data_IF_809438172639
#
_entry.id   IF_809438172639
#
_cell.length_a   1.000
_cell.length_b   1.000
_cell.length_c   1.000
_cell.angle_alpha   90.00
_cell.angle_beta   90.00
_cell.angle_gamma   90.00
#
_symmetry.space_group_name_H-M   'P 1'
#
loop_
_entity.id
_entity.type
_entity.pdbx_description
1 polymer ?
#
# COMPACT_ATOMS: atom_id res chain seq x y z
N UNK A 1 35.64 -9.83 -32.23
CA UNK A 1 34.20 -10.32 -32.34
C UNK A 1 34.05 -11.88 -31.46
N UNK A 2 33.31 -11.92 -30.14
CA UNK A 2 33.55 -13.38 -29.82
C UNK A 2 31.77 -14.06 -29.70
N UNK A 3 32.00 -15.31 -30.32
CA UNK A 3 30.61 -15.64 -30.85
C UNK A 3 30.53 -16.53 -29.46
N UNK A 4 29.11 -16.18 -29.05
CA UNK A 4 28.77 -16.61 -27.82
C UNK A 4 28.12 -18.00 -28.60
N UNK A 5 28.67 -19.35 -27.92
CA UNK A 5 28.12 -20.60 -27.89
C UNK A 5 26.56 -20.54 -27.51
N UNK A 6 25.63 -20.67 -27.75
CA UNK A 6 24.24 -21.22 -27.18
C UNK A 6 24.22 -22.57 -26.59
N UNK A 7 24.01 -23.06 -25.87
CA UNK A 7 24.24 -24.24 -25.18
C UNK A 7 22.75 -25.05 -26.02
N UNK A 8 22.54 -25.98 -26.35
CA UNK A 8 21.28 -26.71 -26.83
C UNK A 8 20.00 -26.94 -26.05
N UNK A 9 19.05 -26.66 -25.92
CA UNK A 9 18.35 -27.05 -24.74
C UNK A 9 18.09 -28.27 -24.13
N UNK A 10 18.45 -29.62 -25.01
CA UNK A 10 18.47 -30.54 -24.91
C UNK A 10 19.30 -31.21 -24.05
N UNK A 11 20.52 -30.62 -24.05
CA UNK A 11 21.92 -30.94 -23.00
C UNK A 11 21.74 -30.00 -21.62
N UNK A 12 20.94 -29.32 -21.66
CA UNK A 12 19.94 -28.02 -20.44
C UNK A 12 19.58 -29.24 -19.64
N UNK A 13 18.66 -29.78 -20.45
CA UNK A 13 17.39 -30.84 -19.76
C UNK A 13 18.16 -31.58 -19.06
N UNK A 14 18.80 -32.73 -19.85
CA UNK A 14 19.61 -33.44 -19.38
C UNK A 14 20.79 -33.54 -18.33
N UNK A 15 21.15 -32.40 -18.32
CA UNK A 15 22.18 -31.89 -16.76
C UNK A 15 21.35 -31.34 -15.59
N UNK A 16 19.97 -30.99 -16.09
CA UNK A 16 18.87 -30.89 -14.58
C UNK A 16 18.06 -32.08 -14.40
N UNK A 17 18.13 -32.58 -15.33
CA UNK A 17 17.54 -34.36 -14.55
C UNK A 17 18.72 -34.67 -13.62
N UNK A 18 20.17 -35.07 -14.09
CA UNK A 18 20.83 -35.55 -12.91
C UNK A 18 20.53 -34.82 -11.34
N UNK A 19 20.36 -33.41 -11.27
CA UNK A 19 19.92 -32.68 -9.90
C UNK A 19 18.87 -33.27 -8.82
N UNK A 20 17.94 -33.72 -10.03
CA UNK A 20 17.20 -34.58 -9.11
C UNK A 20 17.01 -35.70 -8.50
N UNK A 21 18.20 -36.65 -9.16
CA UNK A 21 18.14 -37.66 -8.15
C UNK A 21 19.04 -37.82 -7.15
N UNK A 22 19.75 -37.11 -7.09
CA UNK A 22 20.43 -36.60 -5.69
C UNK A 22 19.14 -36.39 -4.22
N UNK A 23 17.94 -36.00 -4.67
CA UNK A 23 17.05 -35.65 -3.50
C UNK A 23 15.86 -36.39 -2.84
N UNK A 24 16.22 -37.94 -2.87
CA UNK A 24 15.26 -39.13 -3.12
C UNK A 24 15.83 -39.25 -1.43
N UNK A 25 16.68 -38.36 -0.28
CA UNK A 25 16.56 -38.76 1.01
C UNK A 25 16.11 -38.08 2.01
N UNK A 26 15.06 -38.93 2.47
CA UNK A 26 13.88 -37.92 3.48
C UNK A 26 14.84 -37.20 4.51
N UNK A 27 15.84 -36.45 4.35
CA UNK A 27 16.35 -35.68 5.19
C UNK A 27 15.17 -34.25 5.63
N UNK A 28 14.33 -34.77 7.04
CA UNK A 28 13.27 -33.95 7.16
C UNK A 28 14.32 -32.40 7.65
N UNK A 29 13.14 -31.81 6.44
CA UNK A 29 13.30 -30.24 6.45
C UNK A 29 13.32 -29.42 7.72
N UNK A 30 13.74 -29.50 8.32
CA UNK A 30 13.93 -28.48 9.58
C UNK A 30 13.45 -27.30 8.70
N UNK A 31 12.37 -26.19 8.36
CA UNK A 31 12.42 -25.16 8.11
C UNK A 31 12.75 -24.26 9.50
N UNK A 32 14.29 -23.82 9.53
CA UNK A 32 14.50 -22.92 10.67
C UNK A 32 14.43 -21.92 9.61
N UNK A 33 14.06 -20.55 10.54
CA UNK A 33 13.93 -19.47 9.72
C UNK A 33 15.32 -19.28 9.13
N UNK A 34 15.32 -18.69 8.22
CA UNK A 34 16.77 -17.92 7.82
C UNK A 34 17.44 -17.11 8.50
N UNK A 35 18.77 -16.77 9.12
CA UNK A 35 19.02 -15.98 9.83
C UNK A 35 18.50 -14.74 9.98
N UNK A 36 17.89 -13.69 10.69
CA UNK A 36 17.79 -12.25 10.03
C UNK A 36 18.87 -11.56 9.13
N UNK A 37 18.63 -11.72 7.99
CA UNK A 37 19.82 -11.48 7.15
C UNK A 37 19.38 -10.10 7.52
N UNK A 38 20.32 -8.87 7.29
CA UNK A 38 20.08 -7.30 7.87
C UNK A 38 19.50 -7.02 6.66
N UNK A 39 18.72 -6.24 7.19
CA UNK A 39 17.42 -5.50 5.90
C UNK A 39 18.67 -4.64 5.43
N UNK A 40 18.86 -4.95 4.04
CA UNK A 40 19.77 -4.09 3.16
C UNK A 40 19.03 -2.47 3.27
N UNK A 41 17.92 -1.84 3.55
CA UNK A 41 17.24 -0.91 3.67
C UNK A 41 16.99 -0.28 4.77
N UNK A 42 17.24 -1.00 5.89
CA UNK A 42 17.54 -0.54 7.48
C UNK A 42 17.64 0.96 7.59
N UNK A 43 16.94 2.00 7.73
CA UNK A 43 17.20 3.53 7.75
C UNK A 43 17.05 4.41 6.65
N UNK A 44 16.76 3.30 5.59
CA UNK A 44 16.90 4.15 4.54
C UNK A 44 15.42 3.88 3.90
N UNK A 45 14.42 3.24 3.65
CA UNK A 45 12.96 2.88 3.49
C UNK A 45 12.29 2.72 4.59
N UNK A 46 11.27 3.04 4.89
CA UNK A 46 10.79 2.72 6.22
C UNK A 46 9.24 2.37 5.20
N UNK A 47 8.75 0.79 5.58
CA UNK A 47 7.34 0.45 5.23
C UNK A 47 6.31 0.66 5.76
N UNK A 48 5.13 0.99 5.05
CA UNK A 48 4.22 1.55 5.47
C UNK A 48 3.10 -0.24 5.07
N UNK A 49 2.45 -0.16 5.92
CA UNK A 49 0.56 -1.06 5.60
C UNK A 49 -0.33 -0.04 5.63
N UNK A 50 -0.70 -0.72 4.08
CA UNK A 50 -2.29 -0.07 4.39
C UNK A 50 -3.53 -1.04 5.36
N UNK A 51 -4.48 -0.09 6.04
CA UNK A 51 -4.90 -0.60 6.98
C UNK A 51 -5.89 -1.65 6.76
N UNK A 52 -6.73 -2.11 5.38
CA UNK A 52 -7.19 -2.93 4.58
C UNK A 52 -6.33 -4.07 5.03
N UNK A 53 -5.00 -3.86 4.70
CA UNK A 53 -4.84 -5.40 4.17
C UNK A 53 -4.36 -6.49 5.56
N UNK A 54 -4.86 -5.12 6.60
CA UNK A 54 -4.69 -6.39 7.80
C UNK A 54 -6.24 -6.90 8.00
N UNK A 55 -6.56 -7.87 7.56
CA UNK A 55 -7.53 -9.03 7.44
C UNK A 55 -8.17 -9.48 8.53
N UNK A 56 -9.56 -9.75 9.21
CA UNK A 56 -10.09 -10.59 9.89
C UNK A 56 -9.19 -11.00 11.43
N UNK A 57 -8.89 -9.27 12.03
CA UNK A 57 -8.85 -8.67 12.93
C UNK A 57 -10.23 -8.07 13.62
N UNK A 58 -10.98 -8.08 15.00
CA UNK A 58 -12.02 -7.37 15.54
C UNK A 58 -11.29 -6.18 16.02
N UNK A 59 -10.79 -5.79 16.01
CA UNK A 59 -10.14 -4.16 16.34
C UNK A 59 -9.21 -3.31 16.10
N UNK A 60 -9.52 -2.22 15.84
CA UNK A 60 -8.46 -1.18 15.15
C UNK A 60 -6.25 -1.59 15.97
N UNK A 61 -6.77 -1.33 17.46
CA UNK A 61 -5.56 -1.63 18.07
C UNK A 61 -5.00 -2.73 18.07
N UNK A 62 -5.39 -4.14 18.10
CA UNK A 62 -5.10 -5.36 17.25
C UNK A 62 -4.60 -5.75 16.02
N UNK A 63 -4.80 -4.36 14.84
CA UNK A 63 -4.24 -4.18 13.86
C UNK A 63 -3.27 -3.56 14.02
N UNK A 64 -3.03 -2.68 14.48
CA UNK A 64 -1.91 -2.04 14.12
C UNK A 64 -0.83 -2.62 15.10
N UNK A 65 -0.81 -3.71 16.14
CA UNK A 65 -0.02 -4.17 17.09
C UNK A 65 0.00 -6.24 15.68
N UNK A 66 -0.64 -6.44 14.94
CA UNK A 66 -0.31 -7.18 14.54
C UNK A 66 0.67 -6.75 12.99
N UNK A 67 0.51 -5.48 12.70
CA UNK A 67 0.89 -4.36 11.64
C UNK A 67 2.64 -4.28 12.00
N UNK A 68 2.63 -4.13 13.37
CA UNK A 68 3.88 -3.75 14.18
C UNK A 68 4.93 -4.93 14.32
N UNK A 69 4.37 -5.96 14.38
CA UNK A 69 4.71 -7.35 14.33
C UNK A 69 5.47 -7.65 13.49
N UNK A 70 4.64 -7.32 12.00
CA UNK A 70 5.10 -8.15 11.26
C UNK A 70 6.07 -6.73 10.85
N UNK A 71 6.67 -5.82 11.00
CA UNK A 71 8.07 -5.30 10.78
C UNK A 71 7.80 -4.21 9.92
N UNK A 72 6.29 -4.09 10.03
CA UNK A 72 5.89 -2.20 9.48
C UNK A 72 6.38 -0.98 10.45
N UNK A 73 6.58 0.27 9.73
CA UNK A 73 7.08 1.39 10.70
C UNK A 73 5.99 1.92 10.85
N UNK A 74 4.95 1.77 9.64
CA UNK A 74 3.59 2.49 10.07
C UNK A 74 2.17 2.27 9.28
N UNK A 75 1.38 2.87 9.73
CA UNK A 75 0.05 2.65 9.08
C UNK A 75 -0.97 3.22 8.51
N UNK A 76 -1.32 3.17 7.10
CA UNK A 76 -2.16 3.97 6.08
C UNK A 76 -3.54 3.68 6.68
N UNK A 77 -4.26 4.97 6.92
CA UNK A 77 -5.49 5.16 7.46
C UNK A 77 -6.14 4.65 5.64
N UNK A 78 -7.83 5.25 5.93
CA UNK A 78 -8.52 5.38 5.02
C UNK A 78 -9.25 6.86 5.74
N UNK A 79 -9.36 8.19 4.66
CA UNK A 79 -10.05 8.91 5.65
C UNK A 79 -10.93 10.04 4.29
N UNK A 80 -11.87 10.45 4.45
CA UNK A 80 -12.44 11.22 5.35
C UNK A 80 -13.22 9.78 6.26
N UNK A 81 -13.92 9.72 7.50
CA UNK A 81 -14.95 9.15 7.78
C UNK A 81 -14.24 8.17 9.12
N UNK A 82 -12.90 8.15 9.07
CA UNK A 82 -12.45 7.45 10.13
C UNK A 82 -12.54 7.83 11.91
N UNK A 83 -12.55 7.20 12.79
CA UNK A 83 -12.89 7.18 14.04
C UNK A 83 -11.64 8.11 14.84
N UNK A 84 -11.39 9.08 15.05
CA UNK A 84 -10.01 9.56 15.58
C UNK A 84 -9.03 9.57 16.94
N UNK A 85 -10.64 9.09 17.67
CA UNK A 85 -10.13 8.74 19.14
C UNK A 85 -9.68 7.24 19.36
N UNK A 86 -10.18 6.43 18.29
CA UNK A 86 -10.11 5.34 18.64
C UNK A 86 -8.67 4.89 17.65
N UNK A 87 -8.40 5.57 16.75
CA UNK A 87 -7.09 5.80 16.03
C UNK A 87 -5.56 6.34 16.94
N UNK A 88 -6.31 7.39 17.98
CA UNK A 88 -4.85 7.82 18.81
C UNK A 88 -4.81 6.82 19.63
N UNK A 89 -5.84 6.27 20.53
CA UNK A 89 -5.55 5.04 20.97
C UNK A 89 -4.81 3.85 20.72
N UNK A 90 -5.30 3.52 19.16
CA UNK A 90 -4.28 2.52 18.66
C UNK A 90 -2.92 2.72 18.54
N UNK A 91 -2.72 4.03 17.98
CA UNK A 91 -1.20 4.50 18.03
C UNK A 91 -0.92 4.53 19.41
N UNK A 92 -1.09 4.86 20.11
CA UNK A 92 -0.80 4.75 22.06
C UNK A 92 -0.23 3.65 22.04
N UNK A 93 -1.45 2.65 21.76
CA UNK A 93 -1.29 0.90 22.68
C UNK A 93 -0.93 0.11 21.71
N UNK A 94 -0.62 0.68 20.40
CA UNK A 94 0.27 -0.28 19.62
C UNK A 94 2.25 0.54 19.47
N UNK A 95 2.24 1.72 19.86
CA UNK A 95 3.54 2.50 19.41
C UNK A 95 3.78 2.18 17.73
N UNK A 96 2.65 2.06 16.90
CA UNK A 96 2.98 2.23 15.37
C UNK A 96 2.42 3.83 15.28
N UNK A 97 2.87 4.36 14.35
CA UNK A 97 2.44 5.70 13.94
C UNK A 97 1.44 5.12 12.68
N UNK A 98 0.60 6.45 12.59
CA UNK A 98 -0.10 6.53 11.04
C UNK A 98 0.63 7.77 10.34
N UNK A 99 1.56 7.53 8.96
CA UNK A 99 2.08 8.02 8.42
C UNK A 99 1.04 8.87 7.22
N UNK A 100 -0.25 8.15 6.97
CA UNK A 100 -0.95 8.98 6.26
C UNK A 100 -2.44 8.41 5.91
N UNK A 101 -3.45 8.74 4.90
CA UNK A 101 -4.27 7.77 4.47
C UNK A 101 -4.76 7.94 3.30
N UNK A 102 -5.88 7.20 2.49
CA UNK A 102 -6.31 7.60 1.23
C UNK A 102 -7.57 8.05 0.90
N UNK A 103 -7.48 8.97 0.59
CA UNK A 103 -9.27 9.20 0.20
C UNK A 103 -10.35 8.20 -0.32
N UNK A 104 -10.26 7.11 0.39
CA UNK A 104 -11.47 6.32 -0.49
C UNK A 104 -12.71 6.59 -1.32
N UNK A 105 -12.97 7.51 -0.66
CA UNK A 105 -14.49 8.33 -1.65
C UNK A 105 -14.26 8.49 -3.09
N UNK A 106 -13.25 8.55 -3.05
CA UNK A 106 -12.60 9.13 -4.55
C UNK A 106 -12.59 8.31 -5.59
N UNK A 107 -12.26 6.83 -5.54
CA UNK A 107 -13.18 5.82 -6.02
C UNK A 107 -14.60 5.90 -6.61
N UNK A 108 -15.31 6.89 -6.57
CA UNK A 108 -16.38 7.03 -6.51
C UNK A 108 -16.92 8.41 -6.83
N UNK A 109 -16.32 9.22 -6.04
CA UNK A 109 -16.79 10.40 -5.76
C UNK A 109 -15.55 11.36 -6.67
N UNK A 110 -15.17 11.93 -7.67
CA UNK A 110 -14.61 12.44 -8.74
C UNK A 110 -14.40 13.82 -8.88
N UNK A 111 -13.24 14.31 -8.97
CA UNK A 111 -12.70 16.16 -9.20
C UNK A 111 -12.86 16.35 -10.51
N UNK A 112 -13.12 14.93 -11.37
CA UNK A 112 -13.15 15.43 -12.80
C UNK A 112 -14.55 15.01 -13.23
N UNK A 113 -15.61 14.92 -12.80
CA UNK A 113 -17.18 14.45 -12.89
C UNK A 113 -17.63 15.96 -13.55
N UNK A 114 -18.35 15.77 -14.81
CA UNK A 114 -19.19 16.76 -15.19
C UNK A 114 -19.98 17.44 -14.55
N UNK A 115 -20.63 16.83 -13.16
CA UNK A 115 -21.44 17.53 -12.33
C UNK A 115 -21.38 17.90 -10.95
N UNK A 116 -21.78 19.45 -11.07
CA UNK A 116 -21.16 20.37 -10.37
C UNK A 116 -21.37 19.83 -9.09
N UNK A 117 -22.26 19.53 -8.48
CA UNK A 117 -22.34 18.57 -7.22
C UNK A 117 -21.71 17.60 -6.72
N UNK A 118 -21.53 16.82 -7.53
CA UNK A 118 -20.16 15.65 -7.52
C UNK A 118 -18.94 15.99 -7.06
N UNK A 119 -18.78 17.42 -8.33
CA UNK A 119 -17.12 17.71 -7.93
C UNK A 119 -17.00 18.69 -6.58
N UNK A 120 -18.26 19.54 -5.95
CA UNK A 120 -18.25 19.97 -4.93
C UNK A 120 -18.48 18.81 -3.49
N UNK A 121 -18.63 17.48 -3.61
CA UNK A 121 -18.51 16.82 -2.46
C UNK A 121 -17.12 16.24 -2.71
N UNK A 122 -16.46 15.99 -3.27
CA UNK A 122 -15.26 15.57 -4.18
C UNK A 122 -14.21 16.46 -3.52
N UNK A 123 -14.49 17.81 -3.49
CA UNK A 123 -13.73 18.59 -2.72
C UNK A 123 -13.82 18.59 -1.11
N UNK A 124 -15.09 18.62 -0.84
CA UNK A 124 -15.31 18.57 0.65
C UNK A 124 -14.54 17.09 1.01
N UNK A 125 -14.65 15.90 0.62
CA UNK A 125 -14.03 14.94 0.89
C UNK A 125 -12.37 15.24 1.32
N UNK A 126 -11.89 15.71 0.21
CA UNK A 126 -10.55 15.75 -0.23
C UNK A 126 -10.18 16.54 1.79
N UNK A 127 -11.22 17.84 1.71
CA UNK A 127 -10.45 18.56 2.52
C UNK A 127 -10.79 18.16 4.19
N UNK A 128 -11.71 17.24 4.08
CA UNK A 128 -11.86 16.61 5.34
C UNK A 128 -10.81 15.71 5.58
N UNK A 129 -10.80 14.76 4.61
CA UNK A 129 -9.88 13.74 4.69
C UNK A 129 -8.50 14.54 5.02
N UNK A 130 -7.81 15.63 4.65
CA UNK A 130 -6.69 16.19 5.23
C UNK A 130 -6.68 16.52 6.29
N UNK A 131 -7.78 17.03 6.95
CA UNK A 131 -8.10 17.70 8.46
C UNK A 131 -8.02 16.16 9.27
N UNK A 132 -8.52 15.05 9.01
CA UNK A 132 -8.60 13.84 9.77
C UNK A 132 -7.10 13.08 9.75
N UNK A 133 -6.74 13.19 8.45
CA UNK A 133 -5.51 12.41 8.74
C UNK A 133 -4.38 13.54 9.29
N UNK A 134 -4.60 14.56 9.88
CA UNK A 134 -3.51 15.49 9.99
C UNK A 134 -4.11 15.14 11.86
N UNK A 135 -4.98 14.82 12.29
CA UNK A 135 -5.65 14.90 13.26
C UNK A 135 -5.07 13.53 14.15
N UNK A 136 -4.99 12.52 13.16
CA UNK A 136 -4.11 11.54 13.85
C UNK A 136 -2.62 11.42 13.87
N UNK A 137 -1.90 12.45 13.13
CA UNK A 137 -0.70 12.70 13.28
C UNK A 137 -0.10 12.28 11.52
N UNK A 138 -1.02 12.20 10.92
CA UNK A 138 -0.64 11.76 9.02
C UNK A 138 -0.13 13.29 8.36
N UNK A 139 0.55 12.53 7.79
CA UNK A 139 1.16 13.79 6.83
C UNK A 139 0.83 13.52 5.22
N UNK A 140 0.22 12.81 4.91
CA UNK A 140 0.04 12.47 3.36
C UNK A 140 -1.27 12.17 3.30
N UNK A 141 -2.23 12.66 2.37
CA UNK A 141 -3.27 11.91 1.85
C UNK A 141 -3.24 11.86 -0.04
N UNK A 142 -3.44 10.18 0.19
CA UNK A 142 -3.77 9.98 -1.30
C UNK A 142 -4.75 10.38 -2.04
N UNK A 143 -4.60 11.23 -3.13
CA UNK A 143 -6.14 11.64 -4.10
C UNK A 143 -5.87 11.02 -5.29
N UNK A 144 -7.06 10.51 -5.54
CA UNK A 144 -7.83 9.66 -6.90
C UNK A 144 -8.19 10.92 -7.51
N UNK A 145 -7.85 11.84 -8.31
CA UNK A 145 -8.47 12.83 -9.25
C UNK A 145 -9.49 12.78 -10.04
N UNK A 146 -9.46 11.11 -10.68
CA UNK A 146 -10.31 10.80 -11.87
C UNK A 146 -9.98 9.27 -12.29
N UNK A 147 -11.51 9.36 -13.45
CA UNK A 147 -11.45 8.37 -14.11
C UNK A 147 -11.39 8.51 -15.51
N UNK A 148 -10.97 8.02 -16.58
CA UNK A 148 -10.80 8.83 -18.19
C UNK A 148 -11.93 8.19 -18.97
N UNK A 149 -12.82 7.61 -18.24
CA UNK A 149 -14.45 7.56 -18.15
C UNK A 149 -15.12 9.31 -18.01
N UNK A 150 -14.79 9.52 -17.07
CA UNK A 150 -15.39 11.21 -16.87
C UNK A 150 -15.47 12.16 -17.72
N UNK A 151 -14.57 11.79 -19.08
CA UNK A 151 -14.85 12.94 -20.00
C UNK A 151 -13.36 12.56 -20.65
N UNK A 152 -13.26 13.52 -22.30
CA UNK A 152 -11.84 13.45 -22.74
C UNK A 152 -11.01 14.46 -21.56
N UNK A 153 -9.35 14.16 -22.11
CA UNK A 153 -8.41 14.37 -21.25
C UNK A 153 -8.25 15.99 -21.31
N UNK A 154 -8.63 16.81 -22.25
CA UNK A 154 -8.18 17.94 -22.30
C UNK A 154 -9.57 18.75 -21.49
N UNK A 155 -10.59 18.37 -21.39
CA UNK A 155 -12.00 18.29 -20.18
C UNK A 155 -12.02 18.03 -18.76
N UNK A 156 -11.54 16.88 -18.50
CA UNK A 156 -11.23 16.27 -17.03
C UNK A 156 -9.76 16.81 -16.64
N UNK A 157 -8.62 17.30 -17.45
CA UNK A 157 -7.61 17.93 -17.13
C UNK A 157 -7.72 18.98 -16.09
N UNK A 158 -8.73 20.12 -16.92
CA UNK A 158 -8.73 21.77 -16.24
C UNK A 158 -9.90 21.33 -14.98
N UNK A 159 -10.99 20.58 -15.09
CA UNK A 159 -12.03 20.50 -14.32
C UNK A 159 -11.07 20.08 -12.79
N UNK A 160 -10.52 18.72 -12.80
CA UNK A 160 -9.93 18.47 -12.10
C UNK A 160 -8.73 19.91 -10.80
N UNK A 161 -8.13 20.04 -11.86
CA UNK A 161 -7.28 20.99 -11.28
C UNK A 161 -7.73 22.59 -10.61
N UNK A 162 -8.81 23.26 -11.56
CA UNK A 162 -10.07 23.96 -10.98
C UNK A 162 -10.42 23.65 -9.71
N UNK A 163 -10.97 21.81 -9.87
CA UNK A 163 -11.71 21.95 -8.28
C UNK A 163 -10.61 21.58 -7.01
N UNK A 164 -9.42 21.10 -7.11
CA UNK A 164 -8.55 20.84 -6.43
C UNK A 164 -7.67 21.79 -5.68
N UNK A 165 -7.26 23.11 -6.52
CA UNK A 165 -6.67 24.24 -6.10
C UNK A 165 -7.64 25.06 -5.06
N UNK A 166 -8.68 24.59 -4.80
CA UNK A 166 -9.74 25.35 -4.08
C UNK A 166 -9.49 24.70 -2.58
#
# INVERSE_FOLDING_TARGET
>A
MLTMTSLPRREFLRRSALLAAGAAFPVARQVTAAPDAPDALAGRLYKTLKIGMVKNVPTLTEKFKIAKEAGFHGIEMNAPGLDIEETKKAIVESGLPVDGAVCASHWRIRHTSADDATRAQALHDLKNGLRQTRAIGGHSLLLVVGKGEDGPENEIWERSIENISK
#
